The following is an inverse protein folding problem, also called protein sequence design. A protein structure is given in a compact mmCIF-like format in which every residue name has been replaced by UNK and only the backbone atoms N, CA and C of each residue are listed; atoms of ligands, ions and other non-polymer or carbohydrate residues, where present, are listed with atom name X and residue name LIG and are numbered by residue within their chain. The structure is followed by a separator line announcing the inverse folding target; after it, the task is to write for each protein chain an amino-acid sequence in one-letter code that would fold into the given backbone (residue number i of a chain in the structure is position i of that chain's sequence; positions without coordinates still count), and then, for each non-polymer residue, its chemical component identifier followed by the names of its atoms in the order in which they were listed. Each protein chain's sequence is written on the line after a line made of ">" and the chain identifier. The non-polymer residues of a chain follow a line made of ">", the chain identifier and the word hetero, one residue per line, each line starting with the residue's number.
data_IF_652950363609
#
_entry.id   IF_652950363609
#
_cell.length_a   1.000
_cell.length_b   1.000
_cell.length_c   1.000
_cell.angle_alpha   90.00
_cell.angle_beta   90.00
_cell.angle_gamma   90.00
#
_symmetry.space_group_name_H-M   'P 1'
#
loop_
_entity.id
_entity.type
_entity.pdbx_description
1 polymer ?
#
# COMPACT_ATOMS: atom_id res chain seq x y z
N UNK A 1 11.98 4.77 -12.64
CA UNK A 1 11.00 4.00 -11.36
C UNK A 1 11.41 4.25 -9.77
N UNK A 2 10.47 3.65 -9.08
CA UNK A 2 10.90 3.97 -7.46
C UNK A 2 9.74 3.06 -7.01
N UNK A 3 10.59 2.00 -6.60
CA UNK A 3 9.59 0.96 -5.19
C UNK A 3 9.62 1.22 -4.12
N UNK A 4 8.36 1.82 -3.90
CA UNK A 4 7.54 2.10 -2.98
C UNK A 4 7.02 1.19 -1.73
N UNK A 5 7.56 0.94 -0.49
CA UNK A 5 7.13 -0.25 0.45
C UNK A 5 6.29 0.59 1.66
N UNK A 6 5.06 0.41 1.71
CA UNK A 6 4.16 1.20 2.95
C UNK A 6 3.80 -0.14 3.87
N UNK A 7 3.81 -0.15 5.28
CA UNK A 7 3.52 -0.65 6.41
C UNK A 7 2.51 -0.10 6.88
N UNK A 8 0.90 -0.42 7.35
CA UNK A 8 -0.34 -0.40 8.10
C UNK A 8 -0.26 -1.02 9.50
N UNK A 9 0.41 -0.45 10.77
CA UNK A 9 0.17 -1.07 11.76
C UNK A 9 -1.06 -0.67 12.52
N UNK A 10 -1.43 -1.78 13.78
CA UNK A 10 -2.89 -1.47 14.16
C UNK A 10 -3.92 -1.23 13.93
N UNK A 11 -4.06 -1.98 12.46
CA UNK A 11 -5.47 -2.48 12.42
C UNK A 11 -6.03 -3.73 13.28
N UNK A 12 -7.01 -3.93 13.47
CA UNK A 12 -8.07 -4.97 14.04
C UNK A 12 -7.84 -6.39 13.10
N UNK A 13 -7.34 -7.28 13.75
CA UNK A 13 -6.83 -8.94 13.26
C UNK A 13 -8.27 -8.93 12.33
N UNK A 14 -9.25 -9.17 12.27
CA UNK A 14 -10.25 -9.63 11.80
C UNK A 14 -10.75 -8.93 10.07
N UNK A 15 -9.92 -7.84 10.21
CA UNK A 15 -10.24 -6.61 9.37
C UNK A 15 -8.73 -6.80 8.30
N UNK A 16 -8.04 -7.30 8.69
CA UNK A 16 -6.54 -7.01 7.68
C UNK A 16 -6.62 -7.84 6.96
N UNK A 17 -7.09 -9.24 6.87
CA UNK A 17 -6.95 -9.76 5.51
C UNK A 17 -7.95 -8.95 4.10
N UNK A 18 -9.08 -9.02 4.80
CA UNK A 18 -10.35 -8.15 3.57
C UNK A 18 -9.80 -7.25 2.93
N UNK A 19 -9.52 -6.46 3.69
CA UNK A 19 -8.51 -4.78 3.38
C UNK A 19 -7.25 -5.07 2.36
N UNK A 20 -6.25 -5.83 2.93
CA UNK A 20 -5.34 -6.56 1.96
C UNK A 20 -5.96 -7.04 0.31
N UNK A 21 -7.10 -7.74 0.11
CA UNK A 21 -7.81 -8.24 -1.11
C UNK A 21 -8.26 -6.84 -1.93
N UNK A 22 -8.59 -6.18 -0.69
CA UNK A 22 -9.91 -4.88 -1.33
C UNK A 22 -8.77 -3.79 -2.19
N UNK A 23 -7.77 -3.44 -1.36
CA UNK A 23 -6.68 -2.66 -2.16
C UNK A 23 -5.86 -3.13 -3.07
N UNK A 24 -5.69 -4.54 -2.36
CA UNK A 24 -5.02 -5.06 -3.98
C UNK A 24 -5.31 -4.83 -5.61
N UNK A 25 -6.77 -5.21 -5.73
CA UNK A 25 -7.98 -5.27 -6.37
C UNK A 25 -7.86 -3.54 -7.07
N UNK A 26 -7.80 -2.81 -5.93
CA UNK A 26 -8.37 -1.40 -6.15
C UNK A 26 -7.18 -0.72 -7.07
N UNK A 27 -5.93 -0.57 -6.90
CA UNK A 27 -4.80 -0.98 -7.34
C UNK A 27 -4.60 -1.64 -8.69
N UNK A 28 -4.83 -2.40 -9.24
CA UNK A 28 -4.38 -3.39 -10.32
C UNK A 28 -5.81 -2.73 -11.15
N UNK A 29 -7.08 -2.50 -10.66
CA UNK A 29 -8.04 -1.64 -11.41
C UNK A 29 -8.03 -0.29 -11.90
N UNK A 30 -7.86 0.44 -11.21
CA UNK A 30 -7.86 1.69 -11.16
C UNK A 30 -6.50 2.48 -11.24
N UNK A 31 -5.55 2.12 -10.87
CA UNK A 31 -4.51 2.86 -10.47
C UNK A 31 -2.78 2.07 -11.29
N UNK A 32 -3.13 2.20 -13.03
CA UNK A 32 -2.55 1.86 -14.14
C UNK A 32 -1.27 2.54 -13.70
N UNK A 33 -1.11 3.40 -13.13
CA UNK A 33 0.72 4.05 -12.97
C UNK A 33 1.41 3.39 -11.98
N UNK A 34 0.88 2.18 -11.31
CA UNK A 34 1.04 1.87 -10.28
C UNK A 34 1.87 -0.05 -10.82
N UNK A 35 2.95 -0.53 -11.26
CA UNK A 35 3.08 -1.71 -11.69
C UNK A 35 3.66 -2.66 -10.40
N UNK A 36 3.33 -3.54 -10.59
CA UNK A 36 3.23 -4.63 -9.49
C UNK A 36 2.88 -4.64 -8.72
N UNK A 37 1.87 -4.04 -8.11
CA UNK A 37 1.35 -4.28 -6.05
C UNK A 37 0.63 -5.18 -5.70
N UNK A 38 1.43 -4.99 -4.78
CA UNK A 38 0.99 -6.72 -4.06
C UNK A 38 0.57 -5.57 -2.13
N UNK A 39 -0.57 -6.42 -2.31
CA UNK A 39 -0.30 -6.04 -0.62
C UNK A 39 -0.75 -7.08 0.06
N UNK A 40 -0.68 -7.24 1.15
CA UNK A 40 -0.22 -8.37 2.44
C UNK A 40 -0.92 -8.16 3.65
N UNK A 41 -1.52 -9.47 4.24
CA UNK A 41 -1.95 -9.20 5.91
C UNK A 41 -0.88 -10.26 6.81
N UNK A 42 -0.03 -9.53 7.43
CA UNK A 42 1.82 -10.64 7.89
C UNK A 42 1.34 -9.84 9.24
N UNK A 43 1.72 -11.01 10.02
CA UNK A 43 1.85 -10.48 11.36
C UNK A 43 1.26 -9.24 12.49
N UNK A 44 -0.40 -9.30 11.90
CA UNK A 44 -0.75 -7.70 12.54
C UNK A 44 -0.46 -6.35 11.51
N UNK A 45 0.41 -6.59 10.25
CA UNK A 45 0.60 -5.88 9.69
C UNK A 45 0.35 -5.73 8.23
N UNK A 46 -0.50 -4.62 7.64
CA UNK A 46 -0.56 -4.52 6.47
C UNK A 46 0.40 -3.88 5.35
N UNK A 47 1.10 -4.75 4.75
CA UNK A 47 2.54 -4.29 4.10
C UNK A 47 1.55 -4.26 2.57
N UNK A 48 2.20 -2.83 2.01
CA UNK A 48 2.13 -2.88 0.79
C UNK A 48 3.03 -2.36 -0.25
N UNK A 49 3.25 -2.69 -1.50
CA UNK A 49 4.40 -2.26 -2.11
C UNK A 49 4.07 -2.23 -4.04
N UNK A 50 4.52 -1.14 -4.67
CA UNK A 50 4.02 -1.12 -5.60
C UNK A 50 5.43 -0.61 -6.08
N UNK A 51 5.38 -0.22 -7.73
CA UNK A 51 6.39 0.13 -8.61
C UNK A 51 5.65 1.58 -9.44
N UNK A 52 6.21 2.46 -9.17
CA UNK A 52 5.96 3.73 -9.87
C UNK A 52 7.09 4.78 -10.23
N UNK A 53 6.73 5.25 -11.72
CA UNK A 53 7.69 6.27 -12.32
C UNK A 53 7.79 7.27 -11.51
N UNK A 54 7.66 7.98 -10.56
CA UNK A 54 6.96 9.15 -10.24
C UNK A 54 7.23 9.28 -8.88
N UNK A 55 6.88 8.59 -7.79
CA UNK A 55 7.16 8.62 -6.28
C UNK A 55 8.83 8.52 -5.62
N UNK A 56 9.28 9.69 -5.74
CA UNK A 56 10.76 9.35 -5.24
C UNK A 56 11.01 9.62 -3.95
N UNK A 57 10.04 9.97 -2.87
CA UNK A 57 10.00 9.95 -1.40
C UNK A 57 8.26 9.39 -0.95
N UNK A 58 7.96 8.39 -1.58
CA UNK A 58 6.86 7.89 -1.19
C UNK A 58 5.59 8.47 -0.92
N UNK A 59 5.64 9.93 -0.98
CA UNK A 59 4.60 10.52 -0.16
C UNK A 59 3.39 10.04 -1.10
N UNK A 60 3.28 10.59 -2.74
CA UNK A 60 2.01 9.89 -3.60
C UNK A 60 1.48 8.70 -3.61
N UNK A 61 2.16 7.66 -3.05
CA UNK A 61 1.84 6.05 -2.94
C UNK A 61 1.00 6.22 -1.45
N UNK A 62 1.59 6.72 -0.22
CA UNK A 62 1.01 6.89 0.59
C UNK A 62 -0.37 7.37 0.53
N UNK A 63 -0.66 8.93 -0.40
CA UNK A 63 -2.05 9.09 -0.24
C UNK A 63 -2.63 8.55 -0.52
N UNK A 64 -2.61 7.35 -1.66
CA UNK A 64 -3.26 7.08 -2.58
C UNK A 64 -3.56 5.81 -1.62
N UNK A 65 -2.64 5.05 -1.20
CA UNK A 65 -3.21 3.82 -0.22
C UNK A 65 -3.66 4.09 0.59
N UNK A 66 -3.80 5.49 1.35
CA UNK A 66 -4.42 6.24 2.93
C UNK A 66 -5.98 6.43 1.95
N UNK A 67 -5.94 6.67 1.19
CA UNK A 67 -7.65 6.81 0.26
C UNK A 67 -7.92 5.46 0.57
N UNK A 68 -7.48 4.36 -0.29
CA UNK A 68 -8.42 3.05 -0.48
C UNK A 68 -8.73 2.69 1.17
N UNK A 69 -7.72 3.00 2.07
CA UNK A 69 -7.68 2.58 3.43
C UNK A 69 -8.79 2.89 3.98
N UNK A 70 -8.98 4.48 4.14
CA UNK A 70 -9.94 4.89 4.59
C UNK A 70 -11.63 4.35 4.02
N UNK A 71 -11.23 4.18 2.65
CA UNK A 71 -12.72 3.80 1.79
C UNK A 71 -13.35 2.41 2.02
N UNK A 72 -12.69 1.71 2.71
CA UNK A 72 -12.75 0.05 3.36
C UNK A 72 -12.46 -0.30 4.50
N UNK A 73 -11.97 0.52 5.28
CA UNK A 73 -12.25 0.39 7.16
C UNK A 73 -12.81 1.58 7.47
N UNK A 74 -13.72 1.09 8.11
CA UNK A 74 -14.67 2.10 8.71
C UNK A 74 -13.92 2.07 10.42
N UNK A 75 -13.51 1.71 11.07
CA UNK A 75 -12.75 1.22 12.56
C UNK A 75 -11.49 1.30 12.11
N UNK A 76 -10.81 2.53 12.07
CA UNK A 76 -9.00 2.44 11.73
C UNK A 76 -8.37 2.50 13.18
N UNK A 77 -8.84 2.05 14.43
CA UNK A 77 -8.32 1.89 15.87
C UNK A 77 -7.65 3.00 15.82
N UNK A 78 -6.13 2.80 16.74
CA UNK A 78 -4.97 3.34 16.39
C UNK A 78 -3.71 3.24 15.15
N UNK A 79 -4.54 2.74 14.29
CA UNK A 79 -3.90 2.24 13.27
C UNK A 79 -2.96 3.72 12.59
N UNK A 80 -1.48 3.26 11.65
CA UNK A 80 -0.71 4.17 11.49
C UNK A 80 -0.04 3.70 10.21
N UNK A 81 -0.18 4.24 8.95
CA UNK A 81 0.73 4.17 8.07
C UNK A 81 1.94 4.74 8.11
N UNK A 82 2.80 4.19 7.52
CA UNK A 82 4.34 4.62 7.43
C UNK A 82 5.13 3.90 6.02
N UNK A 83 5.87 5.21 5.69
CA UNK A 83 6.62 4.57 4.53
C UNK A 83 7.79 3.74 5.11
N UNK A 84 7.78 2.14 4.70
CA UNK A 84 8.96 1.44 5.38
C UNK A 84 9.94 1.70 4.17
N UNK A 85 10.13 1.89 2.94
CA UNK A 85 11.37 1.93 2.30
C UNK A 85 10.56 2.49 0.76
N UNK A 86 11.76 3.81 0.09
CA UNK A 86 11.58 4.04 -1.38
C UNK A 86 12.89 3.60 -2.09
N UNK A 87 12.89 2.64 -2.59
CA UNK A 87 14.11 2.13 -3.52
C UNK A 87 13.99 2.47 -5.44
N UNK A 88 15.08 3.20 -5.64
CA UNK A 88 15.48 3.29 -7.11
C UNK A 88 14.91 1.91 -7.71
N UNK A 89 14.35 1.81 -8.62
CA UNK A 89 14.67 0.58 -9.65
C UNK A 89 14.72 0.56 -10.29
N UNK A 90 15.64 0.19 -11.23
CA UNK A 90 15.87 0.18 -13.02
C UNK A 90 14.79 -0.42 -13.52
N UNK A 91 14.42 0.03 -14.75
CA UNK A 91 13.58 -0.37 -15.76
C UNK A 91 14.38 -1.82 -15.73
N UNK A 92 14.16 -3.11 -15.88
CA UNK A 92 14.42 -3.80 -16.35
C UNK A 92 14.86 -3.81 -17.89
N UNK A 93 16.06 -4.34 -18.01
CA UNK A 93 16.27 -4.47 -19.10
C UNK A 93 15.40 -5.31 -20.25
#
# INVERSE_FOLDING_TARGET
>A
MYRVTLVCKGLNHSVGSKVSNYILEEFKEHRNWHINPQCKWLNNILKFTSETDFDDDGQATLDEFGDCLVACVEDYCDSKITIESVEKVGRGI
#
